data_IF_710931458126
#
_entry.id   IF_710931458126
#
_cell.length_a   1.000
_cell.length_b   1.000
_cell.length_c   1.000
_cell.angle_alpha   90.00
_cell.angle_beta   90.00
_cell.angle_gamma   90.00
#
_symmetry.space_group_name_H-M   'P 1'
#
loop_
_entity.id
_entity.type
_entity.pdbx_description
1 polymer ?
#
# COMPACT_ATOMS: atom_id res chain seq x y z
N UNK A 1 -5.28 -13.33 -2.05
CA UNK A 1 -3.99 -12.37 -1.94
C UNK A 1 -3.25 -13.07 -2.61
N UNK A 2 -1.82 -13.68 -1.75
CA UNK A 2 -0.81 -14.17 -2.06
C UNK A 2 -0.77 -15.11 -3.81
N UNK A 3 -1.62 -16.02 -3.33
CA UNK A 3 -1.49 -17.12 -5.10
C UNK A 3 -2.19 -15.96 -6.38
N UNK A 4 -3.15 -14.76 -6.27
CA UNK A 4 -3.76 -14.29 -7.38
C UNK A 4 -2.62 -12.52 -8.06
N UNK A 5 -1.64 -12.62 -7.41
CA UNK A 5 -0.62 -11.77 -7.11
C UNK A 5 1.01 -11.92 -7.22
N UNK A 6 0.95 -11.97 -8.69
CA UNK A 6 2.39 -12.14 -9.13
C UNK A 6 3.87 -11.35 -8.76
N UNK A 7 3.07 -9.73 -8.03
CA UNK A 7 4.44 -9.07 -7.57
C UNK A 7 4.66 -9.52 -5.96
N UNK A 8 3.71 -10.38 -5.70
CA UNK A 8 4.21 -11.36 -4.32
C UNK A 8 5.07 -12.04 -4.09
N UNK A 9 5.51 -12.70 -4.96
CA UNK A 9 6.30 -13.87 -5.37
C UNK A 9 8.10 -13.89 -5.65
N UNK A 10 7.89 -12.57 -6.28
CA UNK A 10 9.17 -11.83 -6.05
C UNK A 10 10.10 -11.33 -4.80
N UNK A 11 10.89 -11.13 -4.77
CA UNK A 11 12.00 -10.44 -3.42
C UNK A 11 12.67 -9.36 -3.70
N UNK A 12 13.10 -9.08 -5.14
CA UNK A 12 14.02 -8.02 -4.88
C UNK A 12 13.27 -6.53 -5.49
N UNK A 13 11.63 -6.77 -6.03
CA UNK A 13 10.65 -5.98 -6.23
C UNK A 13 10.23 -4.85 -4.75
N UNK A 14 10.37 -5.25 -4.16
CA UNK A 14 10.22 -4.44 -3.02
C UNK A 14 10.33 -2.84 -2.99
N UNK A 15 9.52 -2.01 -2.86
CA UNK A 15 10.23 -0.37 -2.60
C UNK A 15 9.40 0.20 -1.34
N UNK A 16 10.33 1.35 -0.71
CA UNK A 16 9.51 1.22 0.95
C UNK A 16 9.13 2.81 0.30
N UNK A 17 8.14 3.08 0.90
CA UNK A 17 7.40 4.78 0.82
C UNK A 17 7.87 5.05 2.50
N UNK A 18 7.76 7.04 2.51
CA UNK A 18 7.55 7.45 3.44
C UNK A 18 5.88 7.10 4.01
N UNK A 19 6.03 6.95 5.47
CA UNK A 19 4.87 7.42 6.19
C UNK A 19 5.38 8.15 7.83
N UNK A 20 4.59 9.19 7.70
CA UNK A 20 5.30 10.44 8.85
C UNK A 20 4.86 9.55 10.43
N UNK A 21 4.72 8.37 10.44
CA UNK A 21 4.81 7.41 11.80
C UNK A 21 5.27 7.08 11.95
N UNK A 22 6.39 6.91 13.15
CA UNK A 22 7.26 5.87 13.25
C UNK A 22 7.12 4.41 13.63
N UNK A 23 5.53 4.46 14.18
CA UNK A 23 5.07 2.92 14.80
C UNK A 23 4.53 2.33 12.93
N UNK A 24 4.36 2.58 12.00
CA UNK A 24 3.96 2.63 10.90
C UNK A 24 4.89 2.09 9.57
N UNK A 25 4.93 1.16 8.78
CA UNK A 25 5.44 1.26 7.65
C UNK A 25 4.60 1.20 6.31
N UNK A 26 5.40 1.77 5.27
CA UNK A 26 4.61 1.85 3.90
C UNK A 26 5.41 1.01 2.80
N UNK A 27 5.46 0.47 2.26
CA UNK A 27 5.75 -0.42 1.25
C UNK A 27 4.93 -1.02 -0.26
N UNK A 28 6.03 -0.60 -0.96
CA UNK A 28 4.64 -1.89 -2.54
C UNK A 28 5.77 -2.29 -3.32
N UNK A 29 5.02 -3.58 -3.56
CA UNK A 29 6.01 -4.50 -4.64
C UNK A 29 5.10 -4.20 -5.84
N UNK A 30 5.91 -4.38 -7.00
CA UNK A 30 5.72 -4.65 -8.01
C UNK A 30 6.01 -5.50 -9.25
N UNK A 31 5.31 -6.31 -9.80
CA UNK A 31 5.47 -7.09 -10.88
C UNK A 31 5.61 -6.19 -12.32
N UNK A 32 6.72 -5.90 -12.58
CA UNK A 32 7.10 -5.07 -14.10
C UNK A 32 6.37 -5.97 -15.38
N UNK A 33 6.12 -6.97 -15.81
CA UNK A 33 6.22 -7.85 -15.93
C UNK A 33 4.66 -7.81 -16.47
N UNK A 34 3.56 -8.08 -15.58
CA UNK A 34 1.66 -7.61 -15.57
C UNK A 34 1.22 -6.74 -14.87
N UNK A 35 2.58 -6.10 -14.57
CA UNK A 35 1.96 -4.73 -13.71
C UNK A 35 1.37 -4.77 -12.60
N UNK A 36 0.85 -5.95 -12.12
CA UNK A 36 0.62 -6.06 -10.51
C UNK A 36 1.01 -5.59 -9.92
N UNK A 37 0.43 -4.96 -8.65
CA UNK A 37 1.43 -3.79 -7.84
C UNK A 37 0.30 -4.43 -6.68
N UNK A 38 1.01 -4.21 -5.60
CA UNK A 38 0.80 -4.32 -3.84
C UNK A 38 1.22 -3.14 -3.20
N UNK A 39 0.48 -2.38 -2.50
CA UNK A 39 0.63 -1.31 -1.75
C UNK A 39 0.44 -2.08 -0.41
N UNK A 40 1.68 -1.97 0.74
CA UNK A 40 0.77 -2.59 2.32
C UNK A 40 0.93 -1.37 2.69
N UNK A 41 0.53 -1.24 4.03
CA UNK A 41 0.99 -0.25 5.11
C UNK A 41 0.43 -1.15 6.00
N UNK A 42 1.45 -1.01 7.61
CA UNK A 42 1.85 -2.05 8.27
C UNK A 42 1.23 -1.18 9.57
N UNK A 43 0.84 -1.63 11.17
CA UNK A 43 1.41 -0.96 12.21
C UNK A 43 2.05 -1.81 13.05
N UNK A 44 3.34 -1.60 14.01
CA UNK A 44 4.26 -1.96 14.65
C UNK A 44 3.57 -1.70 15.93
N UNK A 45 2.62 -1.43 16.72
CA UNK A 45 1.57 -1.10 17.62
C UNK A 45 0.31 -1.90 17.10
N UNK A 46 0.21 -3.04 18.10
CA UNK A 46 -0.72 -4.28 18.74
C UNK A 46 -2.10 -3.88 19.45
N UNK A 47 -1.65 -2.58 20.26
CA UNK A 47 -2.27 -2.14 21.08
C UNK A 47 -3.26 -1.00 21.07
N UNK A 48 -2.70 0.07 20.12
CA UNK A 48 -3.67 1.64 19.53
C UNK A 48 -3.63 1.62 17.96
N UNK A 49 -4.56 2.23 17.54
CA UNK A 49 -4.90 3.00 16.90
C UNK A 49 -3.44 3.51 16.66
N UNK A 50 -3.12 3.46 15.18
CA UNK A 50 -2.28 4.34 14.24
C UNK A 50 -2.97 5.23 12.89
N UNK A 51 -2.39 6.42 13.12
CA UNK A 51 -2.66 7.16 12.19
C UNK A 51 -1.61 8.11 11.25
N UNK A 52 -1.29 7.98 9.93
CA UNK A 52 0.17 8.61 9.59
C UNK A 52 -0.56 9.16 8.29
N UNK A 53 0.15 9.68 7.75
CA UNK A 53 0.19 10.31 5.68
C UNK A 53 0.79 9.46 5.33
N UNK A 54 0.86 8.95 4.05
CA UNK A 54 2.08 8.06 3.80
C UNK A 54 2.56 9.77 2.59
N UNK A 55 3.84 9.47 1.93
CA UNK A 55 4.17 9.79 0.42
C UNK A 55 4.89 8.43 -0.01
N UNK A 56 4.22 8.75 -1.22
CA UNK A 56 4.32 7.59 -1.77
C UNK A 56 5.33 8.23 -3.21
N UNK A 57 6.34 6.86 -3.80
CA UNK A 57 7.14 7.00 -4.86
C UNK A 57 6.01 6.44 -5.88
N UNK A 58 6.02 7.70 -6.71
CA UNK A 58 4.99 7.32 -7.44
C UNK A 58 5.38 6.46 -8.80
N UNK A 59 6.67 6.76 -9.27
CA UNK A 59 7.76 5.76 -10.15
C UNK A 59 8.09 4.79 -9.41
N UNK A 60 7.90 4.05 -8.45
CA UNK A 60 8.12 2.25 -8.13
C UNK A 60 6.55 1.90 -8.19
N UNK A 61 5.52 2.83 -8.46
CA UNK A 61 4.42 2.11 -8.56
C UNK A 61 3.86 1.97 -10.12
N UNK A 62 5.15 2.38 -11.03
CA UNK A 62 4.92 2.76 -12.38
C UNK A 62 3.92 3.73 -12.90
N UNK A 63 3.20 4.60 -11.69
CA UNK A 63 2.70 6.08 -12.15
C UNK A 63 2.90 7.42 -12.26
N UNK A 64 2.65 8.04 -12.94
CA UNK A 64 3.21 9.83 -13.03
C UNK A 64 2.94 10.35 -12.00
N UNK A 65 3.98 11.46 -11.26
CA UNK A 65 3.63 12.11 -10.33
C UNK A 65 2.77 12.71 -10.09
N UNK A 66 2.07 12.74 -10.80
CA UNK A 66 0.42 13.73 -10.45
C UNK A 66 -0.90 12.91 -11.06
N UNK A 67 -0.74 11.63 -11.04
CA UNK A 67 -1.53 10.28 -11.15
C UNK A 67 -2.57 10.65 -9.59
N UNK A 68 -3.49 10.20 -10.23
CA UNK A 68 -4.48 9.53 -9.41
C UNK A 68 -5.44 8.10 -9.98
N UNK A 69 -5.28 7.42 -8.72
CA UNK A 69 -5.34 6.23 -8.73
C UNK A 69 -5.95 5.31 -7.81
N UNK A 70 -7.21 4.00 -8.14
CA UNK A 70 -7.60 3.38 -7.16
C UNK A 70 -7.10 2.33 -6.50
N UNK A 71 -7.15 2.40 -5.53
CA UNK A 71 -6.96 1.27 -4.34
C UNK A 71 -7.79 0.65 -3.68
N UNK A 72 -7.79 -1.05 -3.43
CA UNK A 72 -8.67 -2.14 -3.44
C UNK A 72 -8.05 -2.74 -1.84
N UNK A 73 -8.43 -2.85 -1.04
CA UNK A 73 -8.07 -3.39 0.50
C UNK A 73 -8.60 -5.16 -0.09
N UNK A 74 -7.49 -5.78 -0.17
CA UNK A 74 -7.57 -7.20 0.07
C UNK A 74 -8.35 -7.89 1.14
N UNK A 75 -8.03 -7.31 2.21
CA UNK A 75 -8.93 -7.86 3.38
C UNK A 75 -10.06 -7.47 3.68
N UNK A 76 -10.49 -5.94 3.67
CA UNK A 76 -11.80 -5.49 3.85
C UNK A 76 -12.64 -5.64 2.55
N UNK A 77 -12.00 -5.55 1.41
CA UNK A 77 -12.90 -5.23 0.31
C UNK A 77 -13.08 -3.27 -0.35
N UNK A 78 -12.74 -2.32 0.73
CA UNK A 78 -12.84 -1.69 1.04
C UNK A 78 -12.02 -0.55 -0.36
N UNK A 79 -12.60 0.63 -1.31
CA UNK A 79 -11.93 1.17 -2.37
C UNK A 79 -11.93 2.55 -1.96
N UNK A 80 -10.68 3.18 -2.66
CA UNK A 80 -10.36 4.72 -2.27
C UNK A 80 -9.60 4.62 -3.48
N UNK A 81 -9.52 6.09 -3.59
CA UNK A 81 -9.35 7.04 -4.58
C UNK A 81 -8.32 7.97 -4.13
N UNK A 82 -7.01 7.04 -4.69
CA UNK A 82 -5.77 7.98 -3.80
C UNK A 82 -4.52 8.58 -4.88
N UNK A 83 -3.56 9.53 -4.35
CA UNK A 83 -2.47 10.03 -5.06
C UNK A 83 -1.08 9.90 -4.39
N UNK A 84 -0.56 11.22 -4.80
CA UNK A 84 1.14 10.70 -4.01
C UNK A 84 0.60 11.06 -2.69
N UNK A 85 -0.03 11.59 -2.30
CA UNK A 85 -0.15 11.72 -0.96
C UNK A 85 -1.54 11.18 0.03
N UNK A 86 -1.50 10.34 0.96
CA UNK A 86 -2.58 9.83 1.53
C UNK A 86 -2.26 9.60 2.75
N UNK A 87 -3.72 10.32 3.68
CA UNK A 87 -4.14 10.08 5.28
C UNK A 87 -4.53 8.60 5.32
N UNK A 88 -3.94 7.83 6.21
CA UNK A 88 -4.12 6.26 6.73
C UNK A 88 -4.19 6.28 8.35
N UNK A 89 -5.23 4.88 8.39
CA UNK A 89 -5.78 4.98 9.54
C UNK A 89 -5.63 3.07 9.76
N UNK A 90 -4.69 2.72 10.85
CA UNK A 90 -4.72 1.05 11.35
C UNK A 90 -5.43 0.88 12.56
N UNK A 91 -6.23 0.21 12.93
CA UNK A 91 -7.21 -0.10 14.10
C UNK A 91 -6.65 -1.50 14.47
N UNK A 92 -5.73 -1.89 15.55
CA UNK A 92 -4.99 -3.28 15.78
C UNK A 92 -6.42 -4.54 16.29
N UNK A 93 -7.73 -3.55 16.42
CA UNK A 93 -8.96 -4.70 16.62
C UNK A 93 -9.72 -4.63 15.39
N UNK A 94 -9.55 -4.30 14.33
CA UNK A 94 -10.16 -4.41 12.86
C UNK A 94 -9.11 -4.82 11.64
N UNK A 95 -7.96 -4.10 11.83
CA UNK A 95 -7.11 -4.88 10.48
C UNK A 95 -5.79 -4.13 10.67
N UNK A 96 -4.99 -5.10 11.05
CA UNK A 96 -3.57 -4.86 11.27
C UNK A 96 -2.73 -4.09 10.54
N UNK A 97 -3.13 -4.09 9.26
CA UNK A 97 -2.64 -3.64 7.72
C UNK A 97 -4.02 -3.35 7.11
N UNK A 98 -3.52 -2.36 5.97
CA UNK A 98 -3.93 -2.72 4.74
C UNK A 98 -3.19 -3.17 3.75
N UNK A 99 -3.79 -4.47 2.99
CA UNK A 99 -3.03 -4.85 1.77
C UNK A 99 -3.79 -4.61 0.72
N UNK A 100 -3.49 -3.38 -0.42
CA UNK A 100 -3.96 -2.56 -1.34
C UNK A 100 -3.29 -3.51 -2.85
N UNK A 101 -4.41 -3.84 -3.56
CA UNK A 101 -4.20 -3.92 -4.91
C UNK A 101 -4.28 -2.43 -5.87
N UNK A 102 -3.44 -1.57 -6.52
CA UNK A 102 -3.33 -0.56 -7.26
C UNK A 102 -3.53 -0.94 -8.48
N UNK A 103 -5.02 -0.20 -8.97
CA UNK A 103 -5.55 -0.37 -10.57
C UNK A 103 -5.70 1.22 -10.58
N UNK A 104 -4.61 1.00 -11.97
CA UNK A 104 -4.45 2.23 -12.86
C UNK A 104 -5.65 1.93 -14.01
N UNK A 105 -6.29 3.64 -13.96
CA UNK A 105 -7.30 3.48 -14.64
C UNK A 105 -7.30 3.00 -16.46
#
# INVERSE_FOLDING_TARGET
IRDENPALHWLRNLRFHEVDNGAMLCFSKRDDETGNTILVIVSFDSSNVQWGNTTLDMAALGLGWHDRFTVVDQITGATYEWGQFNAVRIDPYVEPAHIFVVQTG
#
